data_IF_985228665599
#
_entry.id   IF_985228665599
#
_cell.length_a   1.000
_cell.length_b   1.000
_cell.length_c   1.000
_cell.angle_alpha   90.00
_cell.angle_beta   90.00
_cell.angle_gamma   90.00
#
_symmetry.space_group_name_H-M   'P 1'
#
loop_
_entity.id
_entity.type
_entity.pdbx_description
1 polymer ?
#
# COMPACT_ATOMS: atom_id res chain seq x y z
N UNK A 1 -4.76 16.12 2.99
CA UNK A 1 -4.00 15.28 2.29
C UNK A 1 -5.00 14.65 1.39
N UNK A 2 -4.57 15.29 -0.20
CA UNK A 2 -5.32 14.93 -1.00
C UNK A 2 -5.04 13.80 -2.17
N UNK A 3 -5.54 12.56 -2.28
CA UNK A 3 -4.86 11.56 -2.80
C UNK A 3 -5.01 11.01 -3.99
N UNK A 4 -4.53 10.61 -4.89
CA UNK A 4 -4.63 10.59 -6.74
C UNK A 4 -4.01 8.64 -6.32
N UNK A 5 -5.59 7.81 -6.76
CA UNK A 5 -4.93 6.46 -6.85
C UNK A 5 -4.38 6.50 -7.94
N UNK A 6 -3.35 5.56 -8.19
CA UNK A 6 -2.49 5.23 -8.93
C UNK A 6 -2.16 3.65 -9.13
N UNK A 7 -2.70 2.53 -8.12
CA UNK A 7 -2.89 1.55 -8.38
C UNK A 7 -4.12 0.52 -7.56
N UNK A 8 -4.48 -0.69 -7.80
CA UNK A 8 -5.34 -1.01 -6.74
C UNK A 8 -6.91 -1.46 -7.42
N UNK A 9 -7.09 -0.88 -8.67
CA UNK A 9 -8.01 -1.41 -9.77
C UNK A 9 -8.43 -3.01 -9.80
N UNK A 10 -9.28 -3.28 -9.94
CA UNK A 10 -9.59 -4.21 -10.20
C UNK A 10 -9.68 -5.71 -9.39
N UNK A 11 -9.81 -5.84 -8.36
CA UNK A 11 -10.04 -7.13 -7.27
C UNK A 11 -11.13 -7.05 -7.07
N UNK A 12 -11.89 -7.80 -8.07
CA UNK A 12 -13.60 -8.48 -8.10
C UNK A 12 -14.17 -8.13 -6.85
N UNK A 13 -15.02 -9.08 -6.15
CA UNK A 13 -15.66 -9.01 -4.94
C UNK A 13 -14.57 -8.90 -3.37
N UNK A 14 -13.28 -8.87 -3.37
CA UNK A 14 -12.88 -8.62 -2.19
C UNK A 14 -12.16 -7.17 -2.13
N UNK A 15 -11.81 -6.70 -1.24
CA UNK A 15 -11.11 -5.38 -0.62
C UNK A 15 -9.92 -5.12 -1.61
N UNK A 16 -9.60 -4.28 -2.66
CA UNK A 16 -8.58 -4.33 -2.76
C UNK A 16 -7.69 -3.67 -1.94
N UNK A 17 -6.04 -3.85 -1.89
CA UNK A 17 -4.89 -3.02 -1.45
C UNK A 17 -5.04 -1.82 -2.58
N UNK A 18 -4.97 -0.92 -2.29
CA UNK A 18 -4.43 0.21 -3.55
C UNK A 18 -3.09 1.49 -2.99
N UNK A 19 -2.65 1.92 -4.17
CA UNK A 19 -1.31 2.82 -4.32
C UNK A 19 -1.85 4.25 -4.46
N UNK A 20 -1.43 4.85 -4.00
CA UNK A 20 -2.42 6.60 -4.49
C UNK A 20 -0.47 7.43 -3.85
N UNK A 21 -0.62 8.30 -4.76
CA UNK A 21 0.48 8.91 -5.05
C UNK A 21 -0.32 10.20 -4.49
N UNK A 22 0.57 11.29 -3.60
CA UNK A 22 0.20 12.62 -2.88
C UNK A 22 0.69 13.54 -3.82
N UNK A 23 0.43 15.04 -3.39
CA UNK A 23 0.52 15.69 -4.04
C UNK A 23 2.41 16.08 -3.64
N UNK A 24 2.88 15.76 -2.88
CA UNK A 24 4.20 16.01 -2.28
C UNK A 24 5.03 15.21 -3.21
N UNK A 25 5.10 14.36 -4.35
CA UNK A 25 5.21 13.04 -4.70
C UNK A 25 5.77 11.99 -3.83
N UNK A 26 5.06 11.78 -2.76
CA UNK A 26 5.38 10.50 -1.92
C UNK A 26 4.19 9.40 -1.95
N UNK A 27 4.13 8.01 -1.63
CA UNK A 27 3.45 7.29 -1.68
C UNK A 27 2.30 6.60 -0.77
N UNK A 28 1.45 6.79 -0.85
CA UNK A 28 0.69 5.60 0.31
C UNK A 28 -0.12 4.90 0.08
N UNK A 29 -0.17 3.26 0.64
CA UNK A 29 -0.02 2.03 0.32
C UNK A 29 -0.82 1.91 1.34
N UNK A 30 -1.81 1.28 1.26
CA UNK A 30 -3.60 0.52 1.78
C UNK A 30 -3.09 -0.88 1.23
N UNK A 31 -3.01 -1.66 2.11
CA UNK A 31 -2.89 -3.33 2.66
C UNK A 31 -3.66 -3.64 3.97
N UNK A 32 -3.26 -5.28 3.81
CA UNK A 32 -3.73 -6.11 5.40
C UNK A 32 -2.21 -5.65 6.27
N UNK A 33 -2.98 -5.37 7.34
CA UNK A 33 -1.83 -5.15 8.44
C UNK A 33 -0.94 -6.47 8.58
N UNK A 34 0.34 -6.19 9.25
CA UNK A 34 0.91 -6.98 8.92
C UNK A 34 1.46 -6.28 10.69
N UNK A 35 1.42 -7.90 11.43
CA UNK A 35 2.17 -7.59 13.08
C UNK A 35 3.27 -7.51 12.62
N UNK A 36 4.19 -6.43 13.17
CA UNK A 36 5.46 -6.53 13.17
C UNK A 36 6.27 -7.13 14.04
N UNK A 37 5.58 -7.53 14.76
CA UNK A 37 6.47 -8.34 16.11
C UNK A 37 6.69 -9.07 15.58
N UNK A 38 6.05 -10.57 15.42
CA UNK A 38 5.74 -11.20 14.64
C UNK A 38 6.11 -11.84 13.37
N UNK A 39 6.46 -10.70 12.31
CA UNK A 39 7.20 -10.80 11.31
C UNK A 39 8.32 -10.27 11.58
N UNK A 40 9.12 -10.37 12.72
CA UNK A 40 10.37 -9.83 12.97
C UNK A 40 10.72 -8.56 12.63
N UNK A 41 10.07 -7.43 11.95
CA UNK A 41 10.03 -6.35 11.71
C UNK A 41 9.95 -5.54 13.12
N UNK A 42 11.35 -3.91 13.22
CA UNK A 42 11.41 -3.04 14.23
C UNK A 42 10.55 -1.86 13.87
N UNK A 43 9.29 -1.84 13.93
CA UNK A 43 8.56 -0.97 13.43
C UNK A 43 8.92 0.66 14.59
N UNK A 44 9.05 1.80 14.18
CA UNK A 44 9.13 2.81 15.08
C UNK A 44 8.08 3.53 15.51
N UNK A 45 7.48 4.16 16.30
CA UNK A 45 6.38 5.21 16.58
C UNK A 45 5.79 5.50 15.12
N UNK A 46 4.61 5.46 14.83
CA UNK A 46 4.00 6.09 13.42
C UNK A 46 4.47 5.32 12.19
N UNK A 47 5.38 4.37 12.34
CA UNK A 47 5.36 3.42 11.44
C UNK A 47 4.23 2.10 11.27
N UNK A 48 3.86 1.61 9.98
CA UNK A 48 2.89 0.92 9.94
C UNK A 48 3.36 -0.69 8.62
N UNK A 49 3.24 -1.48 8.68
CA UNK A 49 3.36 -3.00 7.76
C UNK A 49 2.53 -3.23 7.40
N UNK A 50 2.21 -2.80 6.29
CA UNK A 50 0.88 -3.72 5.40
C UNK A 50 1.52 -4.54 4.52
N UNK A 51 0.56 -5.72 3.95
CA UNK A 51 0.87 -7.23 3.07
C UNK A 51 0.02 -6.24 2.16
N UNK A 52 0.68 -6.43 0.48
CA UNK A 52 0.00 -6.47 -0.53
C UNK A 52 0.35 -7.73 -1.34
N UNK A 53 -0.37 -7.50 -2.39
CA UNK A 53 0.28 -8.31 -3.87
C UNK A 53 0.97 -7.86 -4.00
N UNK A 54 2.19 -8.13 -4.51
CA UNK A 54 3.78 -7.39 -5.56
C UNK A 54 2.93 -6.94 -7.01
N UNK A 55 1.85 -7.24 -7.32
CA UNK A 55 1.81 -7.05 -8.45
C UNK A 55 1.52 -6.05 -8.75
N UNK A 56 0.38 -5.56 -7.47
CA UNK A 56 0.06 -4.09 -7.45
C UNK A 56 0.62 -2.88 -7.41
N UNK A 57 1.92 -3.08 -6.54
CA UNK A 57 3.26 -1.74 -7.20
C UNK A 57 3.57 -2.30 -8.45
N UNK A 58 3.75 -3.46 -8.68
CA UNK A 58 4.77 -3.60 -10.15
C UNK A 58 3.74 -2.28 -11.64
N UNK A 59 2.57 -2.74 -11.52
CA UNK A 59 1.26 -1.70 -11.97
C UNK A 59 1.10 -0.76 -12.01
N UNK A 60 1.15 -0.23 -10.81
CA UNK A 60 0.95 1.49 -10.60
C UNK A 60 2.19 1.90 -11.05
N UNK A 61 3.69 1.46 -11.18
CA UNK A 61 4.58 1.85 -11.35
C UNK A 61 5.38 1.94 -12.66
N UNK A 62 4.74 0.97 -13.70
CA UNK A 62 4.82 0.63 -14.97
C UNK A 62 3.82 0.98 -15.86
N UNK A 63 3.34 2.15 -15.71
CA UNK A 63 1.81 3.30 -16.59
C UNK A 63 2.64 3.86 -17.11
#
# INVERSE_FOLDING_TARGET
MKLRQIGGSGCGNGPCPAVYETENGTIVVQGFDVDGDKAGLNLPPGESAVEIPRYILERAFNQ
#
